data_IF_371823843399
#
_entry.id   IF_371823843399
#
_cell.length_a   1.000
_cell.length_b   1.000
_cell.length_c   1.000
_cell.angle_alpha   90.00
_cell.angle_beta   90.00
_cell.angle_gamma   90.00
#
_symmetry.space_group_name_H-M   'P 1'
#
loop_
_entity.id
_entity.type
_entity.pdbx_description
1 polymer ?
#
# COMPACT_ATOMS: atom_id res chain seq x y z
N UNK A 1 44.16 -20.60 33.36
CA UNK A 1 43.06 -20.78 32.21
C UNK A 1 41.39 -19.82 32.76
N UNK A 2 41.98 -18.84 32.01
CA UNK A 2 40.70 -17.48 31.95
C UNK A 2 39.70 -17.72 31.13
N UNK A 3 39.05 -18.10 31.49
CA UNK A 3 37.74 -18.12 30.50
C UNK A 3 36.96 -16.42 30.00
N UNK A 4 37.14 -16.30 28.86
CA UNK A 4 36.67 -15.30 28.17
C UNK A 4 35.11 -15.37 28.12
N UNK A 5 34.24 -14.02 28.50
CA UNK A 5 32.64 -14.10 28.46
C UNK A 5 33.14 -14.51 26.84
N UNK A 6 31.77 -15.12 26.33
CA UNK A 6 30.95 -15.22 25.50
C UNK A 6 30.68 -13.11 25.11
N UNK A 7 30.49 -12.91 24.12
CA UNK A 7 30.11 -11.45 23.50
C UNK A 7 28.59 -11.68 23.37
N UNK A 8 27.99 -10.85 24.26
CA UNK A 8 26.44 -10.74 24.38
C UNK A 8 25.75 -10.48 23.01
N UNK A 9 25.18 -11.02 22.11
CA UNK A 9 24.57 -10.92 20.39
C UNK A 9 23.97 -9.39 20.61
N UNK A 10 24.44 -8.32 20.07
CA UNK A 10 23.68 -7.06 19.60
C UNK A 10 22.42 -7.69 19.24
N UNK A 11 21.16 -7.32 20.55
CA UNK A 11 20.07 -7.06 20.60
C UNK A 11 19.25 -6.18 19.71
N UNK A 12 19.93 -5.25 18.93
CA UNK A 12 19.25 -4.39 18.34
C UNK A 12 18.10 -5.13 17.65
N UNK A 13 16.86 -4.35 17.14
CA UNK A 13 15.60 -5.43 16.33
C UNK A 13 16.24 -5.28 14.66
N UNK A 14 16.19 -6.47 14.57
CA UNK A 14 16.67 -6.36 12.67
C UNK A 14 15.14 -5.56 12.12
N UNK A 15 15.98 -4.63 10.57
CA UNK A 15 14.69 -3.64 10.31
C UNK A 15 14.34 -4.81 9.26
N UNK A 16 12.75 -4.57 10.03
CA UNK A 16 11.87 -5.43 9.00
C UNK A 16 11.97 -5.18 7.73
N UNK A 17 11.76 -6.33 7.14
CA UNK A 17 11.82 -7.01 5.47
C UNK A 17 11.42 -6.47 4.70
N UNK A 18 11.93 -6.07 3.65
CA UNK A 18 11.32 -5.38 2.51
C UNK A 18 11.25 -6.14 1.58
N UNK A 19 10.33 -6.20 0.11
CA UNK A 19 10.49 -6.81 -0.63
C UNK A 19 10.80 -6.16 -1.63
N UNK A 20 11.95 -6.64 -2.49
CA UNK A 20 12.39 -6.65 -3.52
C UNK A 20 12.21 -7.36 -5.21
N UNK A 21 12.57 -6.59 -6.14
CA UNK A 21 12.00 -7.52 -7.40
C UNK A 21 12.45 -8.98 -7.25
N UNK A 22 13.79 -9.60 -6.66
CA UNK A 22 13.86 -10.53 -6.63
C UNK A 22 13.37 -11.30 -5.61
N UNK A 23 12.81 -11.05 -4.67
CA UNK A 23 11.86 -11.35 -3.34
C UNK A 23 11.24 -11.61 -3.27
N UNK A 24 9.83 -10.96 -4.76
CA UNK A 24 9.33 -10.54 -5.11
C UNK A 24 8.76 -12.27 -5.97
N UNK A 25 9.53 -12.50 -7.11
CA UNK A 25 9.44 -13.40 -7.82
C UNK A 25 9.79 -14.75 -6.89
N UNK A 26 10.62 -14.74 -5.96
CA UNK A 26 10.19 -16.12 -4.93
C UNK A 26 9.35 -15.73 -4.13
N UNK A 27 8.49 -15.04 -3.96
CA UNK A 27 7.13 -15.37 -3.11
C UNK A 27 6.08 -15.46 -4.44
N UNK A 28 6.24 -15.30 -5.23
CA UNK A 28 5.24 -15.79 -6.33
C UNK A 28 5.28 -17.11 -6.59
N UNK A 29 6.65 -17.52 -6.19
CA UNK A 29 6.72 -19.41 -6.90
C UNK A 29 6.20 -19.67 -5.56
N UNK A 30 6.88 -19.68 -4.24
CA UNK A 30 6.16 -20.38 -2.92
C UNK A 30 4.78 -19.95 -2.93
N UNK A 31 4.37 -18.91 -3.16
CA UNK A 31 2.40 -18.82 -3.20
C UNK A 31 2.24 -19.84 -4.38
N UNK A 32 2.56 -20.15 -5.45
CA UNK A 32 2.22 -20.78 -6.29
C UNK A 32 2.17 -22.74 -6.22
N UNK A 33 2.99 -22.93 -5.28
CA UNK A 33 3.19 -24.08 -4.65
C UNK A 33 1.61 -24.41 -3.34
N UNK A 34 1.35 -23.48 -2.75
CA UNK A 34 0.85 -23.45 -1.95
C UNK A 34 -1.28 -22.98 -2.62
N UNK A 35 -0.95 -22.48 -3.29
CA UNK A 35 -2.44 -22.04 -3.96
C UNK A 35 -2.47 -21.60 -5.35
N UNK A 36 -2.80 -23.27 -5.88
CA UNK A 36 -3.03 -23.22 -7.83
C UNK A 36 -3.98 -22.42 -8.34
N UNK A 37 -4.64 -21.34 -7.68
CA UNK A 37 -5.08 -20.44 -8.40
C UNK A 37 -4.61 -19.35 -8.44
N UNK A 38 -3.53 -18.58 -7.74
CA UNK A 38 -3.13 -18.09 -7.20
C UNK A 38 -0.98 -18.30 -8.89
N UNK A 39 -1.33 -19.41 -8.61
CA UNK A 39 -0.46 -20.18 -9.62
C UNK A 39 -1.23 -20.07 -11.33
N UNK A 40 -2.17 -19.94 -11.16
CA UNK A 40 -2.92 -19.68 -12.49
C UNK A 40 -3.15 -18.26 -12.89
N UNK A 41 -2.78 -17.15 -12.29
CA UNK A 41 -2.63 -16.13 -12.20
C UNK A 41 -1.03 -15.87 -12.65
N UNK A 42 -0.43 -16.71 -11.88
CA UNK A 42 1.24 -16.41 -12.59
C UNK A 42 1.48 -16.55 -13.94
N UNK A 43 0.94 -17.81 -14.02
CA UNK A 43 1.30 -18.21 -15.75
C UNK A 43 0.70 -17.30 -16.52
N UNK A 44 -0.27 -16.89 -16.48
CA UNK A 44 -1.58 -16.18 -17.18
C UNK A 44 -0.49 -14.96 -17.44
N UNK A 45 -0.23 -14.69 -16.55
CA UNK A 45 0.43 -12.85 -16.55
C UNK A 45 1.32 -12.78 -15.80
N UNK A 46 2.46 -13.50 -15.76
CA UNK A 46 3.95 -13.49 -15.00
C UNK A 46 3.52 -13.09 -13.67
N UNK A 47 4.94 -12.70 -13.26
CA UNK A 47 5.59 -11.60 -11.97
C UNK A 47 4.79 -10.39 -11.91
N UNK A 48 4.05 -9.90 -11.54
CA UNK A 48 4.05 -9.09 -10.86
C UNK A 48 4.74 -7.72 -10.96
N UNK A 49 4.72 -6.04 -10.98
CA UNK A 49 5.59 -5.30 -10.72
C UNK A 49 5.11 -5.20 -9.30
N UNK A 50 6.26 -4.35 -8.85
CA UNK A 50 6.42 -4.55 -7.37
C UNK A 50 5.23 -2.89 -7.45
N UNK A 51 5.06 -2.08 -8.07
CA UNK A 51 4.06 -1.06 -7.78
C UNK A 51 4.61 0.21 -7.14
N UNK A 52 6.38 0.03 -6.72
CA UNK A 52 6.65 0.33 -5.41
C UNK A 52 6.88 2.33 -5.70
N UNK A 53 6.15 2.83 -4.67
CA UNK A 53 6.14 4.40 -4.51
C UNK A 53 7.37 4.62 -3.49
N UNK A 54 7.85 6.49 -3.56
CA UNK A 54 8.91 6.80 -2.53
C UNK A 54 8.13 7.20 -1.63
N UNK A 55 8.55 6.86 -0.29
CA UNK A 55 8.03 6.97 0.94
C UNK A 55 8.00 8.34 1.48
N UNK A 56 7.24 8.72 2.08
CA UNK A 56 6.92 10.61 2.48
C UNK A 56 5.30 10.92 2.28
N UNK A 57 5.43 11.96 2.67
CA UNK A 57 4.07 13.16 2.18
C UNK A 57 3.41 12.81 1.21
N UNK A 58 3.93 12.89 -0.48
CA UNK A 58 3.27 12.94 -1.48
C UNK A 58 3.07 11.50 -1.61
N UNK A 59 2.95 10.59 -1.58
CA UNK A 59 2.57 8.84 -1.51
C UNK A 59 1.53 8.71 -0.83
N UNK A 60 1.52 9.55 0.60
CA UNK A 60 -0.02 9.25 1.53
C UNK A 60 -0.77 10.59 0.85
N UNK A 61 -0.67 11.46 0.33
CA UNK A 61 -1.81 12.10 -0.49
C UNK A 61 -2.14 11.51 -1.83
N UNK A 62 -0.98 10.96 -2.74
CA UNK A 62 -1.96 10.30 -3.46
C UNK A 62 -2.91 8.88 -3.07
N UNK A 63 -2.60 8.52 -1.97
CA UNK A 63 -2.98 7.29 -1.05
C UNK A 63 -4.06 7.95 -0.85
N UNK A 64 -4.30 9.09 -0.55
CA UNK A 64 -6.05 9.81 0.23
C UNK A 64 -6.75 9.88 -1.01
N UNK A 65 -6.33 10.61 -2.20
CA UNK A 65 -6.82 10.79 -3.30
C UNK A 65 -7.52 9.88 -3.62
N UNK A 66 -6.60 8.46 -3.32
CA UNK A 66 -7.10 7.17 -4.17
C UNK A 66 -8.65 6.36 -3.27
N UNK A 67 -8.45 7.28 -2.34
CA UNK A 67 -10.14 6.49 -1.79
C UNK A 67 -11.49 7.10 -2.38
N UNK A 68 -12.03 5.74 -2.80
CA UNK A 68 -13.41 5.73 -3.33
C UNK A 68 -13.33 6.13 -4.71
N UNK A 69 -12.76 6.26 -5.66
CA UNK A 69 -12.35 6.80 -6.78
C UNK A 69 -11.71 6.30 -7.76
N UNK A 70 -11.49 5.86 -8.85
CA UNK A 70 -10.71 5.31 -9.95
C UNK A 70 -9.24 6.12 -9.77
N UNK A 71 -8.27 5.20 -10.32
CA UNK A 71 -6.52 5.16 -10.01
C UNK A 71 -6.47 6.57 -10.94
N UNK A 72 -7.50 6.49 -11.82
CA UNK A 72 -6.52 7.70 -13.25
C UNK A 72 -7.43 9.15 -12.24
N UNK A 73 -8.73 8.91 -12.28
CA UNK A 73 -9.20 10.37 -11.21
C UNK A 73 -7.93 11.01 -10.15
N UNK A 74 -7.63 9.64 -9.49
CA UNK A 74 -6.86 10.30 -8.37
C UNK A 74 -5.42 10.80 -9.06
N UNK A 75 -4.77 9.62 -10.31
CA UNK A 75 -3.63 10.35 -10.68
C UNK A 75 -3.52 11.81 -10.93
N UNK A 76 -4.77 11.98 -11.90
CA UNK A 76 -5.17 13.57 -11.98
C UNK A 76 -5.50 14.61 -11.69
N UNK A 77 -5.61 14.53 -10.20
CA UNK A 77 -5.69 15.47 -9.61
C UNK A 77 -3.95 14.92 -8.46
N UNK A 78 -3.41 14.48 -8.20
CA UNK A 78 -1.90 14.49 -7.99
C UNK A 78 -1.28 14.82 -8.67
N UNK A 79 -1.43 14.91 -10.33
CA UNK A 79 -0.41 15.55 -11.34
C UNK A 79 -0.47 16.76 -11.24
N UNK A 80 -1.97 17.60 -11.25
CA UNK A 80 -1.92 19.03 -11.20
C UNK A 80 -2.01 20.00 -9.69
N UNK A 81 -1.43 19.09 -8.66
CA UNK A 81 -1.12 19.37 -7.40
C UNK A 81 0.22 19.27 -7.80
N UNK A 82 1.33 18.12 -8.28
CA UNK A 82 2.42 18.07 -8.44
C UNK A 82 2.70 19.66 -9.21
N UNK A 83 2.33 19.66 -10.51
CA UNK A 83 2.51 20.70 -12.30
C UNK A 83 2.56 22.17 -11.22
N UNK A 84 1.64 22.19 -9.91
CA UNK A 84 1.24 23.66 -8.97
C UNK A 84 2.52 23.95 -8.00
N UNK A 85 2.79 22.43 -7.20
CA UNK A 85 3.61 22.54 -6.34
C UNK A 85 5.54 22.60 -6.68
N UNK A 86 5.68 22.34 -7.55
CA UNK A 86 6.81 21.78 -8.30
C UNK A 86 7.16 20.17 -7.09
N UNK A 87 7.25 20.67 -6.19
CA UNK A 87 7.60 19.82 -5.04
C UNK A 87 6.39 19.62 -4.25
N UNK A 88 5.72 18.92 -4.40
CA UNK A 88 4.93 18.14 -3.47
C UNK A 88 5.33 17.93 -1.93
N UNK A 89 5.43 19.13 -0.88
CA UNK A 89 5.95 19.04 0.82
C UNK A 89 4.86 19.39 1.26
N UNK A 90 4.90 19.13 2.84
CA UNK A 90 4.01 19.46 3.41
C UNK A 90 3.32 21.31 3.95
N UNK A 91 4.42 21.78 3.24
CA UNK A 91 4.38 23.71 3.39
C UNK A 91 4.01 23.58 2.12
N UNK A 92 4.42 23.00 0.98
CA UNK A 92 4.11 23.57 0.04
C UNK A 92 2.57 23.24 -0.11
N UNK A 93 1.86 21.83 0.02
CA UNK A 93 0.77 21.81 0.07
C UNK A 93 0.28 22.64 0.58
N UNK A 94 0.04 23.64 2.42
CA UNK A 94 -0.49 24.11 2.67
C UNK A 94 -0.35 25.68 2.53
N UNK A 95 -0.10 26.38 1.30
CA UNK A 95 0.07 27.28 0.88
C UNK A 95 -1.08 26.85 -0.62
N UNK A 96 -1.57 26.09 -1.06
CA UNK A 96 -3.21 26.04 -1.42
C UNK A 96 -4.25 26.66 -0.84
N UNK A 97 -5.25 26.93 -1.17
CA UNK A 97 -6.14 27.67 -0.28
C UNK A 97 -7.45 26.52 -1.36
N UNK A 98 -8.54 26.54 -0.70
CA UNK A 98 -9.43 25.66 -1.12
C UNK A 98 -10.15 25.94 -1.70
N UNK A 99 -10.18 26.84 -3.03
CA UNK A 99 -10.50 27.13 -4.13
C UNK A 99 -9.89 26.16 -5.11
N UNK A 100 -8.20 26.44 -5.22
CA UNK A 100 -7.70 25.67 -5.70
C UNK A 100 -7.18 24.37 -5.42
N UNK A 101 -7.24 23.96 -4.33
CA UNK A 101 -7.26 22.29 -4.41
C UNK A 101 -8.14 22.00 -4.81
N UNK A 102 -9.53 22.08 -4.95
CA UNK A 102 -10.99 22.04 -5.72
C UNK A 102 -10.35 22.03 -7.09
N UNK A 103 -9.69 22.79 -7.65
CA UNK A 103 -9.34 23.00 -8.99
C UNK A 103 -8.60 21.62 -9.52
N UNK A 104 -7.62 21.54 -8.37
CA UNK A 104 -6.69 20.35 -9.07
C UNK A 104 -7.72 18.77 -8.69
N UNK A 105 -8.84 19.08 -8.31
CA UNK A 105 -9.47 17.36 -8.09
C UNK A 105 -9.94 17.08 -6.74
N UNK A 106 -9.56 17.78 -5.50
CA UNK A 106 -9.55 17.22 -3.90
C UNK A 106 -11.29 17.76 -3.82
N UNK A 107 -11.64 16.93 -3.13
CA UNK A 107 -13.05 16.60 -2.70
C UNK A 107 -12.43 17.74 -0.79
N UNK A 108 -13.33 18.66 -0.43
CA UNK A 108 -13.14 18.94 0.47
C UNK A 108 -12.86 18.15 1.66
N UNK A 109 -13.11 16.99 1.90
CA UNK A 109 -12.82 16.07 3.01
C UNK A 109 -11.39 15.79 2.87
N UNK A 110 -10.96 15.24 1.41
CA UNK A 110 -9.37 15.00 0.90
C UNK A 110 -8.67 16.47 1.38
N UNK A 111 -8.99 17.31 0.66
CA UNK A 111 -8.36 18.47 1.08
C UNK A 111 -8.03 18.62 2.76
N UNK A 112 -9.35 18.52 3.46
CA UNK A 112 -8.62 18.79 5.14
C UNK A 112 -8.03 17.45 5.46
N UNK A 113 -8.03 15.98 5.30
CA UNK A 113 -7.42 15.40 5.42
C UNK A 113 -5.41 15.28 5.22
N UNK A 114 -5.17 15.72 4.15
CA UNK A 114 -3.71 16.29 3.73
C UNK A 114 -3.73 16.97 4.63
N UNK A 115 -4.17 18.55 4.56
CA UNK A 115 -4.10 19.38 5.82
C UNK A 115 -3.62 19.03 7.02
N UNK A 116 -4.45 18.26 7.69
CA UNK A 116 -3.88 17.57 9.11
C UNK A 116 -2.80 16.74 8.78
N UNK A 117 -2.83 15.89 7.82
CA UNK A 117 -1.21 15.00 7.80
C UNK A 117 -0.47 16.40 7.36
N UNK A 118 -0.28 17.05 6.53
CA UNK A 118 0.74 17.90 6.58
C UNK A 118 1.03 18.84 7.68
N UNK A 119 0.01 19.21 8.22
CA UNK A 119 0.28 19.63 10.03
C UNK A 119 1.08 19.01 10.91
N UNK A 120 0.79 17.68 10.66
CA UNK A 120 1.08 16.68 11.84
C UNK A 120 2.62 16.33 11.67
N UNK A 121 3.10 16.20 10.23
CA UNK A 121 4.18 16.24 10.33
C UNK A 121 5.13 16.98 10.58
N UNK A 122 4.90 18.80 10.44
CA UNK A 122 5.50 19.86 10.58
C UNK A 122 5.27 20.26 12.11
N UNK A 123 4.58 19.64 12.67
CA UNK A 123 3.82 19.96 14.45
C UNK A 123 5.30 18.91 14.94
N UNK A 124 6.07 17.93 14.00
CA UNK A 124 6.32 16.64 14.32
C UNK A 124 5.77 15.66 14.73
N UNK A 125 4.60 15.65 15.19
CA UNK A 125 3.59 14.77 15.70
C UNK A 125 3.26 13.58 15.07
N UNK A 126 4.02 13.43 13.76
CA UNK A 126 4.21 12.03 12.95
C UNK A 126 5.89 12.33 11.96
N UNK A 127 6.21 11.43 12.29
CA UNK A 127 7.95 11.38 11.56
C UNK A 127 8.01 10.53 10.40
N UNK A 128 7.57 10.20 9.28
CA UNK A 128 7.25 9.51 8.27
C UNK A 128 8.63 8.60 7.89
N UNK A 129 10.04 9.36 8.51
CA UNK A 129 11.15 8.74 8.17
C UNK A 129 11.22 8.00 9.06
N UNK A 130 10.56 7.61 10.64
CA UNK A 130 10.84 6.20 11.53
C UNK A 130 9.84 5.08 11.28
N UNK A 131 9.13 5.48 10.24
CA UNK A 131 8.02 4.25 9.97
C UNK A 131 8.72 3.12 9.26
N UNK A 132 10.06 2.91 8.36
CA UNK A 132 10.71 2.59 8.10
C UNK A 132 11.04 1.16 9.30
N UNK A 133 11.64 1.44 10.00
CA UNK A 133 11.85 1.14 11.57
C UNK A 133 11.10 0.52 11.74
N UNK A 134 9.82 1.11 12.10
CA UNK A 134 9.23 0.23 13.10
C UNK A 134 8.72 -0.78 12.39
N UNK A 135 7.84 -1.92 13.60
CA UNK A 135 7.57 -2.89 12.66
C UNK A 135 5.47 -2.86 12.28
N UNK A 136 5.37 -3.74 11.59
CA UNK A 136 4.06 -3.61 10.59
C UNK A 136 3.01 -3.26 11.19
N UNK A 137 2.76 -3.59 12.55
CA UNK A 137 1.88 -3.81 13.28
C UNK A 137 1.86 -2.16 14.39
N UNK A 138 3.33 -1.77 14.14
CA UNK A 138 3.54 -0.40 14.86
C UNK A 138 3.28 0.75 13.87
N UNK A 139 4.07 0.72 12.63
CA UNK A 139 3.47 1.48 11.64
C UNK A 139 2.26 1.68 11.30
N UNK A 140 1.55 0.83 10.84
CA UNK A 140 0.24 0.76 10.86
C UNK A 140 -0.70 1.17 11.68
N UNK A 141 -0.42 1.34 13.36
CA UNK A 141 -0.68 2.42 14.38
C UNK A 141 -0.72 3.27 14.58
N UNK A 142 0.48 3.71 13.74
CA UNK A 142 0.77 5.69 13.90
C UNK A 142 -0.17 6.30 12.86
N UNK A 143 0.41 5.19 11.58
CA UNK A 143 -0.25 6.00 10.46
C UNK A 143 -1.70 6.10 11.00
N UNK A 144 -2.49 5.61 11.35
CA UNK A 144 -3.74 5.27 11.62
C UNK A 144 -4.54 6.55 12.91
N UNK A 145 -3.45 6.93 13.54
CA UNK A 145 -3.55 8.02 14.07
C UNK A 145 -3.98 9.45 13.53
N UNK A 146 -4.42 9.20 12.67
CA UNK A 146 -4.36 10.88 11.34
C UNK A 146 -5.99 10.45 10.89
N UNK A 147 -6.55 11.36 11.38
CA UNK A 147 -8.22 11.58 10.41
C UNK A 147 -7.84 10.96 9.01
N UNK A 148 -8.45 10.31 8.19
CA UNK A 148 -8.35 10.41 7.21
C UNK A 148 -7.96 9.33 6.49
N UNK A 149 -6.53 8.36 7.34
CA UNK A 149 -5.90 7.31 7.03
C UNK A 149 -6.63 6.33 8.29
N UNK A 150 -7.20 5.57 7.46
CA UNK A 150 -8.08 3.92 7.61
C UNK A 150 -7.35 2.93 7.42
N UNK A 151 -7.54 1.82 7.82
CA UNK A 151 -6.69 0.45 7.60
C UNK A 151 -6.72 0.28 6.17
N UNK A 152 -7.19 0.79 5.14
CA UNK A 152 -6.60 0.64 3.87
C UNK A 152 -5.60 1.48 3.92
N UNK A 153 -6.17 2.63 3.75
CA UNK A 153 -4.65 3.79 3.66
C UNK A 153 -3.06 3.28 4.13
N UNK A 154 -3.66 3.23 5.48
CA UNK A 154 -1.98 2.59 6.01
C UNK A 154 -1.97 0.98 5.23
N UNK A 155 -2.55 -0.04 5.39
CA UNK A 155 -2.15 -0.56 4.54
C UNK A 155 -1.63 -0.87 3.00
N UNK A 156 -2.13 -0.09 2.12
CA UNK A 156 -1.43 0.49 0.86
C UNK A 156 -0.12 1.27 0.91
N UNK A 157 -0.11 2.08 2.14
CA UNK A 157 1.32 2.99 2.27
C UNK A 157 2.27 1.73 2.75
N UNK A 158 2.11 0.46 3.55
CA UNK A 158 3.12 -0.34 3.99
C UNK A 158 3.66 -1.16 2.98
N UNK A 159 2.04 -1.49 1.96
CA UNK A 159 2.44 -2.27 0.71
C UNK A 159 3.38 -1.65 -0.32
N UNK A 160 2.86 -0.34 -0.65
CA UNK A 160 4.18 0.39 -2.09
C UNK A 160 5.00 1.15 -1.47
N UNK A 161 4.86 1.61 -0.27
CA UNK A 161 5.67 2.34 -0.07
C UNK A 161 6.73 1.78 1.07
N UNK A 162 6.69 1.35 1.93
CA UNK A 162 7.53 0.27 2.82
C UNK A 162 8.30 -1.02 2.16
N UNK A 163 6.81 -1.52 1.65
CA UNK A 163 7.07 -2.55 0.69
C UNK A 163 7.38 -4.10 2.00
N UNK A 164 6.50 -3.82 2.58
CA UNK A 164 6.32 -4.44 3.86
C UNK A 164 5.81 -6.12 2.95
N UNK A 165 6.40 -7.39 3.24
CA UNK A 165 5.75 -8.59 2.12
C UNK A 165 4.51 -8.94 3.06
N UNK A 166 3.93 -8.96 4.15
CA UNK A 166 2.79 -8.85 4.72
C UNK A 166 1.78 -8.27 4.93
N UNK A 167 2.08 -7.16 4.21
CA UNK A 167 0.98 -5.60 4.30
C UNK A 167 -0.31 -5.86 3.16
N UNK A 168 -1.67 -6.22 3.43
CA UNK A 168 -2.91 -6.96 3.17
C UNK A 168 -3.99 -5.46 3.25
N UNK A 169 -4.09 -5.24 2.06
CA UNK A 169 -5.40 -4.29 2.25
C UNK A 169 -6.90 -4.84 1.67
N UNK A 170 -7.40 -5.63 3.01
CA UNK A 170 -8.02 -6.31 2.64
C UNK A 170 -9.94 -5.56 2.29
N UNK A 171 -9.61 -4.42 2.65
CA UNK A 171 -11.08 -3.57 2.31
C UNK A 171 -10.51 -3.06 0.94
N UNK A 172 -9.85 -3.31 -0.21
CA UNK A 172 -9.79 -2.94 -1.54
C UNK A 172 -10.36 -3.78 -2.66
N UNK A 173 -11.22 -2.54 -3.17
CA UNK A 173 -12.28 -3.27 -3.85
C UNK A 173 -11.77 -4.24 -5.40
N UNK A 174 -10.43 -3.85 -5.95
CA UNK A 174 -9.85 -4.05 -6.71
C UNK A 174 -9.46 -6.01 -6.36
N UNK A 175 -8.73 -6.02 -5.28
CA UNK A 175 -8.37 -7.23 -4.61
C UNK A 175 -9.68 -8.01 -4.41
N UNK A 176 -10.61 -7.51 -3.82
CA UNK A 176 -12.04 -8.17 -3.45
C UNK A 176 -13.11 -8.60 -5.15
N UNK A 177 -12.66 -8.38 -5.81
CA UNK A 177 -13.09 -7.77 -6.97
C UNK A 177 -12.37 -9.84 -7.76
N UNK A 178 -11.24 -9.58 -8.10
CA UNK A 178 -10.19 -10.31 -8.32
C UNK A 178 -9.81 -11.69 -7.62
N UNK A 179 -9.94 -11.55 -6.06
CA UNK A 179 -10.37 -13.02 -5.31
C UNK A 179 -11.98 -13.52 -5.82
N UNK A 180 -12.53 -12.85 -6.04
CA UNK A 180 -13.68 -13.45 -6.00
C UNK A 180 -13.69 -14.11 -7.52
N UNK A 181 -13.28 -13.29 -8.73
CA UNK A 181 -12.95 -14.03 -9.76
C UNK A 181 -12.08 -15.27 -9.59
N UNK A 182 -10.81 -14.72 -9.43
CA UNK A 182 -9.61 -16.28 -8.98
C UNK A 182 -10.11 -17.25 -8.39
N UNK A 183 -11.03 -17.17 -6.88
CA UNK A 183 -11.44 -18.08 -6.13
C UNK A 183 -12.96 -18.86 -6.65
N UNK A 184 -13.36 -18.04 -7.10
CA UNK A 184 -14.84 -18.61 -8.48
C UNK A 184 -15.66 -18.46 -7.18
N UNK A 185 -15.87 -17.48 -6.21
CA UNK A 185 -16.49 -16.98 -5.12
C UNK A 185 -17.94 -16.56 -5.42
N UNK A 186 -19.12 -16.90 -5.24
CA UNK A 186 -20.81 -16.50 -5.86
C UNK A 186 -20.33 -15.07 -5.69
N UNK A 187 -20.37 -14.54 -4.47
CA UNK A 187 -20.16 -13.13 -4.09
C UNK A 187 -19.22 -12.44 -3.94
N UNK A 188 -19.14 -11.16 -3.82
CA UNK A 188 -17.76 -10.46 -3.47
C UNK A 188 -17.44 -10.43 -1.86
N UNK A 189 -16.59 -10.86 -1.83
CA UNK A 189 -16.33 -11.30 -0.16
C UNK A 189 -16.18 -9.86 0.38
N UNK A 190 -16.29 -9.84 1.45
CA UNK A 190 -16.69 -8.93 2.61
C UNK A 190 -14.98 -8.58 3.07
N UNK A 191 -14.65 -7.62 3.93
CA UNK A 191 -13.05 -7.44 3.84
C UNK A 191 -12.10 -8.80 4.99
N UNK A 192 -13.98 -8.93 6.27
CA UNK A 192 -13.00 -10.05 7.08
C UNK A 192 -12.85 -11.46 6.11
N UNK A 193 -13.91 -11.59 5.55
CA UNK A 193 -13.42 -12.90 4.49
C UNK A 193 -12.68 -12.94 3.60
N UNK A 194 -11.99 -11.94 3.27
CA UNK A 194 -10.96 -11.38 2.15
C UNK A 194 -9.75 -11.90 3.14
N UNK A 195 -9.73 -11.27 4.66
CA UNK A 195 -8.79 -11.68 5.17
C UNK A 195 -8.44 -12.97 5.84
N UNK A 196 -9.39 -13.81 6.22
CA UNK A 196 -9.55 -15.42 6.39
C UNK A 196 -8.92 -15.83 5.07
N UNK A 197 -9.34 -15.65 4.00
CA UNK A 197 -8.75 -16.17 2.55
C UNK A 197 -7.36 -15.99 2.43
N UNK A 198 -7.17 -15.20 2.76
CA UNK A 198 -5.05 -14.60 2.60
C UNK A 198 -4.41 -15.41 3.99
N UNK A 199 -5.39 -15.80 4.97
CA UNK A 199 -4.08 -16.19 5.98
C UNK A 199 -3.06 -17.22 5.55
N UNK A 200 -3.56 -18.15 5.16
CA UNK A 200 -2.72 -19.53 4.20
C UNK A 200 -1.35 -18.70 3.61
N UNK A 201 -1.43 -17.45 3.10
CA UNK A 201 -0.53 -16.60 2.08
C UNK A 201 0.36 -15.92 3.23
N UNK A 202 0.41 -16.12 4.15
CA UNK A 202 1.19 -15.31 5.37
C UNK A 202 2.48 -16.08 5.11
N UNK A 203 3.61 -15.76 5.43
CA UNK A 203 4.04 -13.61 5.61
C UNK A 203 4.07 -13.07 4.19
N UNK A 204 3.45 -13.65 3.53
CA UNK A 204 3.46 -13.10 1.80
C UNK A 204 2.23 -12.26 1.28
N UNK A 205 1.34 -12.12 2.10
CA UNK A 205 0.27 -11.25 1.62
C UNK A 205 0.12 -9.95 0.62
N UNK A 206 1.39 -9.61 0.76
CA UNK A 206 1.75 -8.54 -0.12
C UNK A 206 1.53 -9.08 -1.61
N UNK A 207 2.45 -10.14 -1.95
CA UNK A 207 2.79 -10.54 -3.14
C UNK A 207 1.69 -11.47 -3.61
N UNK A 208 0.79 -12.20 -2.66
CA UNK A 208 -0.83 -12.25 -3.37
C UNK A 208 -1.90 -11.44 -3.63
N UNK A 209 -1.37 -10.26 -2.89
CA UNK A 209 -2.15 -8.86 -3.26
C UNK A 209 -1.86 -8.05 -4.68
N UNK A 210 -0.35 -8.24 -4.70
CA UNK A 210 0.24 -8.01 -6.09
C UNK A 210 -0.33 -8.66 -7.40
N UNK A 211 -0.41 -10.15 -7.02
CA UNK A 211 -1.04 -11.68 -8.27
C UNK A 211 -2.67 -10.65 -8.38
N UNK A 212 -3.41 -10.43 -7.49
CA UNK A 212 -4.92 -10.03 -7.65
C UNK A 212 -4.62 -8.95 -8.44
N UNK A 213 -4.09 -8.07 -7.95
CA UNK A 213 -4.48 -6.95 -8.74
C UNK A 213 -3.64 -6.67 -10.15
N UNK A 214 -2.72 -7.71 -10.19
CA UNK A 214 -2.61 -8.28 -12.00
C UNK A 214 -3.65 -8.78 -12.84
N UNK A 215 -3.99 -9.95 -12.22
CA UNK A 215 -5.78 -10.10 -12.63
C UNK A 215 -6.54 -9.71 -12.73
N UNK A 216 -6.66 -8.28 -11.63
CA UNK A 216 -8.16 -7.05 -12.13
C UNK A 216 -7.60 -6.15 -13.31
N UNK A 217 -6.38 -6.09 -13.35
CA UNK A 217 -6.08 -4.88 -14.45
C UNK A 217 -5.58 -5.54 -15.70
N UNK A 218 -5.39 -6.89 -15.66
CA UNK A 218 -5.55 -7.46 -17.17
C UNK A 218 -6.59 -8.35 -17.80
N UNK A 219 -7.56 -8.30 -16.82
CA UNK A 219 -8.70 -9.04 -17.03
C UNK A 219 -9.95 -7.75 -17.92
N UNK A 220 -9.37 -7.05 -16.97
CA UNK A 220 -10.60 -5.82 -17.64
C UNK A 220 -9.63 -4.93 -18.65
N UNK A 221 -8.40 -5.29 -19.21
CA UNK A 221 -7.92 -4.88 -20.71
C UNK A 221 -8.14 -5.75 -21.91
N UNK A 222 -8.30 -7.19 -21.32
CA UNK A 222 -9.27 -8.09 -21.98
C UNK A 222 -10.61 -7.57 -22.82
N UNK A 223 -11.49 -7.69 -21.86
CA UNK A 223 -12.82 -7.20 -21.93
C UNK A 223 -13.11 -5.91 -22.15
N UNK A 224 -11.93 -4.76 -22.38
CA UNK A 224 -11.88 -3.83 -23.77
C UNK A 224 -12.08 -3.92 -24.74
N UNK A 225 -10.80 -4.84 -25.12
CA UNK A 225 -10.65 -5.21 -26.74
C UNK A 225 -11.88 -6.38 -27.22
N UNK A 226 -12.95 -6.42 -26.68
CA UNK A 226 -13.44 -7.29 -27.31
C UNK A 226 -14.98 -6.59 -27.61
#
# INVERSE_FOLDING_TARGET
MTRRPKSEGDSRPRAPKRLTRASLARGVRALSEVDPDLAGVARAYGTPPLWERAEGFPTLVLTILEQQVSLASALAAFERLRAAASVVTPENFLTFDDARLRAFGFSRQKALYCRLLARAILDGELDLSKLSSFGDAEARSELMRLKGVGAWTAEVYLLRALLRPDAWPAGDLALQLAARQVKRLDARPTAAELDALAEPWRPLRAVAARLLWLQYLEGRRETVRL
#
